data_IF_267827931300
#
_entry.id   IF_267827931300
#
_cell.length_a   1.000
_cell.length_b   1.000
_cell.length_c   1.000
_cell.angle_alpha   90.00
_cell.angle_beta   90.00
_cell.angle_gamma   90.00
#
_symmetry.space_group_name_H-M   'P 1'
#
loop_
_entity.id
_entity.type
_entity.pdbx_description
1 polymer ?
#
# COMPACT_ATOMS: atom_id res chain seq x y z
N UNK A 1 18.63 -3.44 -4.52
CA UNK A 1 17.54 -1.94 -4.17
C UNK A 1 17.59 -2.46 -2.52
N UNK A 2 18.31 -2.19 -2.49
CA UNK A 2 19.00 -3.22 -1.01
C UNK A 2 19.30 -2.67 0.24
N UNK A 3 18.27 -1.81 0.72
CA UNK A 3 18.54 -0.86 2.14
C UNK A 3 17.41 -1.08 2.81
N UNK A 4 16.43 -2.17 2.86
CA UNK A 4 15.62 -2.43 3.65
C UNK A 4 16.04 -2.66 5.08
N UNK A 5 17.27 -2.86 5.58
CA UNK A 5 18.00 -3.44 6.92
C UNK A 5 17.53 -3.68 8.05
N UNK A 6 16.34 -3.11 8.16
CA UNK A 6 15.54 -3.50 9.86
C UNK A 6 14.01 -3.55 9.66
N UNK A 7 13.68 -5.03 10.26
CA UNK A 7 12.04 -5.38 10.30
C UNK A 7 11.39 -4.43 10.91
N UNK A 8 9.98 -4.35 10.98
CA UNK A 8 9.31 -3.28 11.62
C UNK A 8 8.18 -3.58 12.13
N UNK A 9 7.88 -3.40 13.22
CA UNK A 9 5.89 -3.75 13.24
C UNK A 9 5.20 -3.30 11.92
N UNK A 10 5.11 -2.33 11.56
CA UNK A 10 4.09 -1.22 10.78
C UNK A 10 4.75 -0.47 9.63
N UNK A 11 4.84 -0.49 8.81
CA UNK A 11 5.21 0.52 7.43
C UNK A 11 3.75 1.41 6.63
N UNK A 12 4.16 2.43 6.68
CA UNK A 12 2.83 3.53 6.03
C UNK A 12 3.45 4.03 5.05
N UNK A 13 2.29 4.03 3.79
CA UNK A 13 2.63 4.47 2.76
C UNK A 13 1.38 5.49 2.37
N UNK A 14 1.46 6.37 2.92
CA UNK A 14 0.45 7.38 3.24
C UNK A 14 0.17 8.10 1.94
N UNK A 15 -0.66 8.35 0.93
CA UNK A 15 -0.65 8.80 -0.34
C UNK A 15 0.69 8.82 -1.05
N UNK A 16 1.42 8.12 -0.77
CA UNK A 16 2.67 7.66 -1.80
C UNK A 16 2.17 7.15 -2.93
N UNK A 17 1.31 6.06 -2.97
CA UNK A 17 1.39 4.85 -3.91
C UNK A 17 0.99 5.60 -5.42
N UNK A 18 -0.19 6.15 -5.90
CA UNK A 18 -0.06 6.76 -6.96
C UNK A 18 0.79 7.98 -7.37
N UNK A 19 1.54 8.31 -6.49
CA UNK A 19 3.15 8.80 -7.66
C UNK A 19 3.79 8.20 -7.66
N UNK A 20 4.18 6.35 -7.32
CA UNK A 20 5.11 5.75 -7.32
C UNK A 20 4.88 5.24 -8.55
N UNK A 21 3.27 4.88 -8.80
CA UNK A 21 3.28 4.30 -10.21
C UNK A 21 2.78 4.98 -11.25
N UNK A 22 3.22 6.45 -11.11
CA UNK A 22 3.43 7.38 -12.13
C UNK A 22 4.69 7.23 -12.38
N UNK A 23 5.18 7.17 -11.39
CA UNK A 23 6.96 7.51 -11.25
C UNK A 23 7.24 5.88 -12.15
N UNK A 24 6.91 4.88 -11.79
CA UNK A 24 7.04 3.53 -12.73
C UNK A 24 6.27 2.97 -12.16
N UNK A 25 5.35 2.34 -13.09
CA UNK A 25 4.28 1.10 -13.05
C UNK A 25 5.28 -0.33 -12.30
N UNK A 26 4.20 -0.94 -11.38
CA UNK A 26 4.30 -1.68 -10.26
C UNK A 26 5.78 -1.41 -9.05
N UNK A 27 6.11 -0.29 -9.28
CA UNK A 27 6.96 0.35 -7.96
C UNK A 27 5.85 0.06 -6.99
N UNK A 28 4.48 0.22 -6.38
CA UNK A 28 3.73 0.10 -5.38
C UNK A 28 3.91 -1.19 -4.85
N UNK A 29 3.90 -2.03 -6.02
CA UNK A 29 3.83 -3.57 -5.49
C UNK A 29 4.94 -4.17 -5.43
N UNK A 30 5.84 -3.73 -5.71
CA UNK A 30 7.55 -4.14 -5.48
C UNK A 30 8.08 -3.79 -4.01
N UNK A 31 7.40 -2.22 -3.93
CA UNK A 31 7.64 -2.05 -2.47
C UNK A 31 6.47 -2.65 -1.21
N UNK A 32 4.87 -3.47 -1.66
CA UNK A 32 4.33 -4.10 -0.81
C UNK A 32 4.83 -5.24 -0.78
N UNK A 33 5.43 -5.83 -1.63
CA UNK A 33 6.41 -7.41 -1.32
C UNK A 33 7.40 -7.29 -0.72
N UNK A 34 8.54 -6.35 -0.64
CA UNK A 34 10.02 -6.14 -0.20
C UNK A 34 9.64 -5.67 1.57
N UNK A 35 8.50 -4.86 1.80
CA UNK A 35 8.72 -4.18 3.20
C UNK A 35 9.18 -5.20 4.05
N UNK A 36 9.99 -5.17 4.79
CA UNK A 36 10.50 -5.66 5.90
C UNK A 36 9.43 -5.47 7.34
N UNK A 37 8.31 -5.80 7.22
CA UNK A 37 7.16 -5.27 7.98
C UNK A 37 5.56 -5.95 8.49
N UNK A 38 6.03 -6.58 9.55
CA UNK A 38 4.47 -7.44 10.54
C UNK A 38 2.95 -6.56 9.70
N UNK A 39 2.73 -5.01 9.49
CA UNK A 39 1.96 -4.62 8.69
C UNK A 39 2.38 -3.42 8.05
N UNK A 40 1.16 -3.45 6.75
CA UNK A 40 1.63 -2.35 6.13
C UNK A 40 -0.34 -1.72 5.89
N UNK A 41 -0.10 -0.40 6.00
CA UNK A 41 -1.12 0.24 5.86
C UNK A 41 -0.33 1.26 4.61
N UNK A 42 -1.68 1.47 4.05
CA UNK A 42 -1.70 2.40 2.50
C UNK A 42 -2.79 3.13 2.61
N UNK A 43 -2.62 4.33 2.10
CA UNK A 43 -3.87 5.06 1.96
C UNK A 43 -3.87 5.88 0.81
N UNK A 44 -5.06 6.76 0.72
CA UNK A 44 -5.65 7.23 -0.50
C UNK A 44 -6.41 7.76 -0.02
N UNK A 45 -6.33 9.84 -1.15
CA UNK A 45 -7.36 10.53 -0.76
C UNK A 45 -8.55 9.97 -1.08
N UNK A 46 -9.89 10.73 -0.46
CA UNK A 46 -11.19 10.00 -1.08
C UNK A 46 -11.51 11.17 -1.64
N UNK A 47 -11.17 12.17 -2.06
CA UNK A 47 -11.49 13.19 -2.72
C UNK A 47 -10.53 13.98 -3.68
N UNK A 48 -10.89 14.25 -4.71
CA UNK A 48 -9.84 15.40 -5.68
C UNK A 48 -10.48 16.62 -5.16
N UNK A 49 -8.90 17.37 -5.82
CA UNK A 49 -9.24 19.01 -4.91
C UNK A 49 -10.33 19.39 -5.70
N UNK A 50 -11.09 18.88 -7.11
CA UNK A 50 -12.10 19.57 -7.46
C UNK A 50 -13.58 18.67 -7.28
N UNK A 51 -13.38 18.64 -6.07
CA UNK A 51 -14.83 17.94 -5.53
C UNK A 51 -15.65 16.47 -6.57
N UNK A 52 -15.00 15.88 -7.10
CA UNK A 52 -15.46 15.15 -8.23
C UNK A 52 -14.54 14.19 -7.30
N UNK A 53 -15.45 13.40 -6.27
CA UNK A 53 -14.71 11.85 -5.19
C UNK A 53 -15.12 10.53 -6.33
N UNK A 54 -16.16 10.66 -6.67
CA UNK A 54 -16.92 8.90 -6.46
C UNK A 54 -15.89 8.15 -7.92
N UNK A 55 -15.67 8.60 -8.42
CA UNK A 55 -14.54 7.63 -9.37
C UNK A 55 -13.03 7.57 -8.98
N UNK A 56 -12.44 8.34 -8.05
CA UNK A 56 -11.16 8.06 -7.59
C UNK A 56 -10.84 7.13 -6.73
N UNK A 57 -11.91 7.10 -6.15
CA UNK A 57 -12.32 5.95 -4.89
C UNK A 57 -12.02 4.85 -5.36
N UNK A 58 -12.96 4.71 -6.59
CA UNK A 58 -13.09 3.12 -6.92
C UNK A 58 -12.06 2.78 -7.62
N UNK A 59 -11.31 3.58 -8.03
CA UNK A 59 -10.20 3.15 -9.06
C UNK A 59 -9.10 2.86 -7.82
N UNK A 60 -8.71 3.63 -7.33
CA UNK A 60 -8.04 3.46 -5.66
C UNK A 60 -8.26 1.98 -5.26
N UNK A 61 -9.68 1.94 -5.24
CA UNK A 61 -9.97 0.50 -4.29
C UNK A 61 -9.42 -0.57 -5.10
N UNK A 62 -10.20 -0.80 -6.28
CA UNK A 62 -9.71 -1.47 -7.60
C UNK A 62 -8.29 -1.84 -7.58
N UNK A 63 -7.68 -1.20 -7.70
CA UNK A 63 -5.95 -1.51 -7.86
C UNK A 63 -5.37 -1.57 -6.30
N UNK A 64 -5.61 -1.48 -5.43
CA UNK A 64 -5.66 -1.77 -4.07
C UNK A 64 -5.45 -3.68 -3.74
N UNK A 65 -7.41 -3.77 -4.11
CA UNK A 65 -7.53 -5.24 -4.09
C UNK A 65 -6.64 -5.83 -4.99
N UNK A 66 -6.55 -5.26 -6.29
CA UNK A 66 -5.93 -6.31 -7.53
C UNK A 66 -4.12 -6.60 -6.73
N UNK A 67 -3.48 -5.30 -6.18
CA UNK A 67 -2.46 -6.16 -5.15
C UNK A 67 -2.00 -6.83 -4.31
N UNK A 68 -3.28 -6.62 -3.16
CA UNK A 68 -3.95 -7.98 -1.96
C UNK A 68 -3.90 -9.12 -2.55
N UNK A 69 -4.60 -9.24 -4.59
CA UNK A 69 -4.74 -10.42 -4.56
C UNK A 69 -3.65 -11.06 -5.63
N UNK A 70 -2.92 -10.20 -5.70
CA UNK A 70 -1.64 -11.02 -6.25
C UNK A 70 0.00 -11.25 -5.27
N UNK A 71 -0.69 -10.55 -3.99
CA UNK A 71 0.57 -10.72 -3.04
C UNK A 71 -0.20 -11.68 -2.18
N UNK A 72 -1.26 -12.10 -2.58
CA UNK A 72 -2.28 -13.20 -1.68
C UNK A 72 -2.25 -12.41 -0.02
N UNK A 73 -2.37 -11.78 -0.18
CA UNK A 73 -2.45 -11.31 1.53
C UNK A 73 -4.51 -10.38 1.57
N UNK A 74 -4.93 -10.70 2.50
CA UNK A 74 -6.17 -9.99 2.82
C UNK A 74 -5.83 -8.87 3.37
N UNK A 75 -6.80 -7.89 2.65
CA UNK A 75 -6.54 -6.16 3.51
C UNK A 75 -8.11 -6.08 3.98
N UNK A 76 -7.93 -5.07 4.77
CA UNK A 76 -8.89 -4.17 5.52
C UNK A 76 -8.74 -2.39 5.28
N UNK A 77 -10.09 -2.97 4.61
CA UNK A 77 -10.72 -1.13 4.34
C UNK A 77 -10.89 -0.19 5.47
N UNK A 78 -10.61 0.84 5.77
CA UNK A 78 -10.77 1.99 6.84
C UNK A 78 -11.25 3.02 5.96
N UNK A 79 -12.89 3.63 5.83
CA UNK A 79 -12.96 4.66 5.61
C UNK A 79 -13.18 5.83 6.19
N UNK A 80 -12.34 6.97 5.99
CA UNK A 80 -12.62 8.18 6.66
C UNK A 80 -13.07 9.15 5.89
N UNK A 81 -13.33 10.26 6.36
CA UNK A 81 -14.72 11.79 5.01
C UNK A 81 -13.58 12.03 4.08
N UNK A 82 -12.19 12.20 4.34
CA UNK A 82 -10.92 12.84 3.76
C UNK A 82 -10.33 11.55 2.92
N UNK A 83 -10.00 10.37 3.52
CA UNK A 83 -8.65 9.39 3.28
C UNK A 83 -9.26 8.28 3.34
N UNK A 84 -8.74 7.65 2.69
CA UNK A 84 -8.98 5.76 2.70
C UNK A 84 -7.63 5.07 3.15
N UNK A 85 -7.97 3.85 4.23
CA UNK A 85 -6.83 3.32 4.40
C UNK A 85 -7.23 1.81 4.39
N UNK A 86 -5.86 1.13 4.05
CA UNK A 86 -5.75 -0.16 3.92
C UNK A 86 -5.06 -0.88 4.87
N UNK A 87 -5.62 -1.71 5.43
CA UNK A 87 -4.47 -2.66 6.53
C UNK A 87 -4.42 -3.78 5.64
N UNK A 88 -2.85 -4.30 5.60
CA UNK A 88 -2.84 -5.73 4.68
C UNK A 88 -1.32 -6.46 5.77
N UNK A 89 -1.70 -7.50 6.34
CA UNK A 89 -0.26 -8.47 6.93
C UNK A 89 1.15 -7.90 6.02
N UNK A 90 2.21 -7.91 6.81
CA UNK A 90 3.33 -7.65 5.81
C UNK A 90 3.85 -9.28 5.30
N UNK A 91 5.50 -9.17 5.02
CA UNK A 91 6.28 -10.47 5.16
C UNK A 91 7.72 -10.02 5.93
N UNK A 92 7.98 -10.93 6.77
CA UNK A 92 9.03 -10.52 7.69
C UNK A 92 9.98 -11.60 6.81
N UNK A 93 11.25 -11.04 5.87
CA UNK A 93 11.97 -11.87 5.47
C UNK A 93 13.06 -11.69 6.39
N UNK A 94 13.12 -13.48 7.61
CA UNK A 94 13.75 -13.84 8.30
C UNK A 94 14.80 -13.82 7.90
N UNK A 95 16.52 -12.65 7.70
CA UNK A 95 17.48 -13.32 7.14
C UNK A 95 17.71 -14.16 8.03
N UNK A 96 18.22 -15.07 6.99
CA UNK A 96 19.05 -16.77 7.87
C UNK A 96 20.10 -16.09 7.90
N UNK A 97 20.53 -16.39 9.56
CA UNK A 97 21.74 -16.01 9.92
C UNK A 97 22.83 -16.93 9.54
N UNK A 98 23.43 -16.49 8.14
CA UNK A 98 24.48 -17.20 7.66
C UNK A 98 25.78 -16.78 9.16
#
# INVERSE_FOLDING_TARGET
MDSWTRPVDVAMLLKVAPCLEQQQTGATLKILEGLPARWIVVSFPSLSLGGKAKGMVSHYREQMHQWASQLQRPVQEITLPWEIYYLMPGRLHLMDKG
#
